data_IF_579210070309
#
_entry.id   IF_579210070309
#
_cell.length_a   1.000
_cell.length_b   1.000
_cell.length_c   1.000
_cell.angle_alpha   90.00
_cell.angle_beta   90.00
_cell.angle_gamma   90.00
#
_symmetry.space_group_name_H-M   'P 1'
#
loop_
_entity.id
_entity.type
_entity.pdbx_description
1 polymer ?
#
# COMPACT_ATOMS: atom_id res chain seq x y z
N UNK A 1 6.24 13.80 12.40
CA UNK A 1 5.72 12.18 11.97
C UNK A 1 5.34 12.17 11.01
N UNK A 2 5.83 11.30 9.92
CA UNK A 2 5.37 10.85 8.92
C UNK A 2 4.28 9.77 8.68
N UNK A 3 3.63 9.10 9.56
CA UNK A 3 2.66 8.67 9.14
C UNK A 3 1.68 9.53 7.94
N UNK A 4 1.32 8.56 6.98
CA UNK A 4 0.11 8.48 6.25
C UNK A 4 -1.53 8.39 6.76
N UNK A 5 -1.52 9.67 7.41
CA UNK A 5 -2.90 9.96 8.02
C UNK A 5 -3.82 10.69 7.28
N UNK A 6 -5.10 10.90 7.57
CA UNK A 6 -6.10 12.25 7.16
C UNK A 6 -5.69 13.42 7.14
N UNK A 7 -4.85 14.03 7.64
CA UNK A 7 -4.41 15.32 8.11
C UNK A 7 -2.97 15.05 6.70
N UNK A 8 -2.44 14.56 6.49
CA UNK A 8 -1.39 14.51 5.59
C UNK A 8 -2.41 14.55 4.54
N UNK A 9 -3.29 13.31 4.04
CA UNK A 9 -4.19 13.62 2.49
C UNK A 9 -4.09 15.07 2.55
N UNK A 10 -5.43 15.60 3.30
CA UNK A 10 -5.72 17.11 3.29
C UNK A 10 -4.38 18.09 2.78
N UNK A 11 -3.49 17.73 3.44
CA UNK A 11 -2.28 18.95 3.38
C UNK A 11 -1.76 18.70 1.84
N UNK A 12 -2.41 18.01 1.03
CA UNK A 12 -2.17 17.34 -1.06
C UNK A 12 -3.01 18.66 -0.98
N UNK A 13 -3.95 19.25 -0.59
CA UNK A 13 -4.75 19.87 -1.50
C UNK A 13 -5.67 19.69 -2.94
N UNK A 14 -5.91 18.29 -2.88
CA UNK A 14 -5.97 17.59 -4.12
C UNK A 14 -7.42 16.31 -3.76
N UNK A 15 -8.18 16.96 -3.66
CA UNK A 15 -9.40 16.25 -4.07
C UNK A 15 -9.48 14.51 -4.65
N UNK A 16 -8.43 14.40 -5.55
CA UNK A 16 -8.01 13.38 -6.24
C UNK A 16 -7.20 12.48 -5.58
N UNK A 17 -6.37 12.84 -4.76
CA UNK A 17 -5.23 12.03 -4.10
C UNK A 17 -5.70 10.99 -4.28
N UNK A 18 -4.63 9.91 -4.86
CA UNK A 18 -4.85 8.32 -4.47
C UNK A 18 -3.64 7.89 -3.48
N UNK A 19 -3.70 7.28 -2.73
CA UNK A 19 -2.68 6.77 -1.55
C UNK A 19 -2.47 5.28 -2.12
N UNK A 20 -1.54 4.55 -2.28
CA UNK A 20 -0.93 3.79 -2.57
C UNK A 20 0.30 2.97 -1.71
N UNK A 21 0.16 1.85 -1.38
CA UNK A 21 1.11 0.78 -0.69
C UNK A 21 1.60 -0.63 -1.26
N UNK A 22 2.91 -0.77 -1.15
CA UNK A 22 3.46 -2.08 -1.87
C UNK A 22 2.79 -3.47 -0.83
N UNK A 23 2.40 -3.44 0.41
CA UNK A 23 2.34 -4.86 1.35
C UNK A 23 3.25 -5.30 1.56
N UNK A 24 3.27 -5.92 2.44
CA UNK A 24 2.29 -5.94 3.79
C UNK A 24 2.25 -4.63 4.62
N UNK A 25 1.60 -3.71 4.86
CA UNK A 25 1.04 -3.09 5.60
C UNK A 25 1.06 -3.12 7.55
N UNK A 26 1.04 -2.36 8.11
CA UNK A 26 1.37 -2.40 9.87
C UNK A 26 0.17 -1.34 9.74
N UNK A 27 -0.95 -1.53 9.20
CA UNK A 27 -2.35 -0.28 9.54
C UNK A 27 -2.80 -0.92 10.66
N UNK A 28 -2.61 -1.84 11.08
CA UNK A 28 -4.05 -2.12 12.22
C UNK A 28 -3.29 -3.68 13.13
N UNK A 29 -4.08 -3.56 14.61
CA UNK A 29 -3.64 -4.34 15.50
C UNK A 29 -3.83 -5.55 15.00
N UNK A 30 -4.48 -6.22 14.02
CA UNK A 30 -5.16 -7.37 14.04
C UNK A 30 -3.95 -8.87 13.95
N UNK A 31 -2.78 -8.84 13.69
CA UNK A 31 -1.72 -9.57 13.80
C UNK A 31 -0.82 -9.53 15.21
N UNK A 32 -0.31 -10.86 15.65
CA UNK A 32 0.35 -10.59 17.07
C UNK A 32 1.54 -9.80 16.69
N UNK A 33 2.43 -10.13 15.14
CA UNK A 33 3.65 -9.23 15.04
C UNK A 33 3.33 -7.55 14.59
N UNK A 34 2.38 -7.43 14.52
CA UNK A 34 1.98 -5.76 14.08
C UNK A 34 1.92 -5.47 15.17
N UNK A 35 0.96 -6.14 16.16
CA UNK A 35 0.35 -5.77 17.87
C UNK A 35 1.69 -5.42 18.41
N UNK A 36 2.70 -5.99 18.46
CA UNK A 36 3.96 -6.28 19.37
C UNK A 36 4.94 -5.00 18.93
N UNK A 37 5.31 -5.18 17.18
CA UNK A 37 5.98 -3.66 16.62
C UNK A 37 4.87 -2.60 17.54
N UNK A 38 3.85 -2.05 17.08
CA UNK A 38 3.41 -1.22 17.72
C UNK A 38 3.14 -0.65 18.96
N UNK A 39 2.99 -1.76 19.77
CA UNK A 39 3.25 -1.69 21.41
C UNK A 39 4.66 -1.04 21.58
N UNK A 40 6.05 -1.50 20.84
CA UNK A 40 6.96 -1.07 21.36
C UNK A 40 7.47 0.05 20.86
N UNK A 41 6.84 0.51 20.02
CA UNK A 41 6.74 2.00 19.44
C UNK A 41 5.98 3.35 19.74
N UNK A 42 5.13 2.60 20.37
CA UNK A 42 4.25 3.48 20.77
C UNK A 42 2.86 4.11 20.02
N UNK A 43 2.65 3.17 19.07
CA UNK A 43 1.73 3.15 17.96
C UNK A 43 0.36 3.08 18.27
N UNK A 44 -0.60 3.20 17.81
CA UNK A 44 -1.90 3.09 18.44
C UNK A 44 -3.19 2.79 17.25
N UNK A 45 -2.48 3.10 15.77
CA UNK A 45 -3.51 3.17 14.94
C UNK A 45 -2.73 2.99 13.98
N UNK A 46 -2.05 1.93 13.32
CA UNK A 46 -1.07 1.79 12.08
C UNK A 46 0.24 2.53 13.10
N UNK A 47 1.71 2.78 11.56
CA UNK A 47 2.69 2.92 12.03
C UNK A 47 3.15 3.71 10.53
N UNK A 48 3.08 3.18 9.42
CA UNK A 48 3.07 4.07 8.55
C UNK A 48 2.23 4.54 7.92
N UNK A 49 1.19 3.68 7.84
CA UNK A 49 -0.48 4.43 7.27
C UNK A 49 -1.52 4.25 8.77
N UNK A 50 -2.20 4.87 8.57
CA UNK A 50 -3.77 4.79 9.41
C UNK A 50 -4.68 3.87 8.94
N UNK A 51 -5.29 2.75 10.02
CA UNK A 51 -5.85 1.98 9.31
C UNK A 51 -7.23 2.88 8.86
N UNK A 52 -7.57 3.84 9.09
CA UNK A 52 -8.76 4.78 8.23
C UNK A 52 -8.28 4.65 7.08
N UNK A 53 -7.28 5.65 6.28
CA UNK A 53 -6.74 5.74 5.19
C UNK A 53 -6.10 4.81 4.34
N UNK A 54 -5.87 3.46 5.14
CA UNK A 54 -5.60 2.34 4.40
C UNK A 54 -7.50 1.24 3.83
N UNK A 55 -8.00 1.69 4.48
CA UNK A 55 -9.30 0.92 4.43
C UNK A 55 -10.29 1.64 3.62
N UNK A 56 -10.01 3.61 3.62
CA UNK A 56 -10.50 4.21 2.77
C UNK A 56 -10.08 3.86 1.14
N UNK A 57 -8.96 3.54 1.40
CA UNK A 57 -8.13 3.40 -0.19
C UNK A 57 -7.73 1.57 -0.44
N UNK A 58 -8.36 0.96 -0.06
CA UNK A 58 -7.80 -0.55 -0.09
C UNK A 58 -8.10 -1.22 -1.12
N UNK A 59 -9.23 -0.06 -1.91
CA UNK A 59 -9.55 -0.87 -3.58
C UNK A 59 -8.44 -0.70 -4.33
N UNK A 60 -7.83 0.46 -5.01
CA UNK A 60 -6.50 0.99 -5.26
C UNK A 60 -5.24 0.04 -4.88
N UNK A 61 -5.43 0.11 -3.30
CA UNK A 61 -4.27 -0.62 -2.89
C UNK A 61 -3.88 -1.86 -3.35
N UNK A 62 -4.96 -2.77 -3.39
CA UNK A 62 -5.23 -4.17 -4.34
C UNK A 62 -4.86 -4.48 -5.77
N UNK A 63 -5.81 -3.35 -6.18
CA UNK A 63 -5.55 -3.00 -7.83
C UNK A 63 -3.39 -3.25 -8.06
N UNK A 64 -3.17 -1.76 -6.75
CA UNK A 64 -1.25 -1.96 -7.28
C UNK A 64 -0.64 -3.30 -6.94
N UNK A 65 -1.42 -4.33 -5.74
CA UNK A 65 -0.72 -5.46 -5.73
C UNK A 65 -0.99 -7.02 -7.03
N UNK A 66 -2.17 -6.35 -7.39
CA UNK A 66 -2.41 -7.50 -8.34
C UNK A 66 -1.85 -7.13 -9.70
N UNK A 67 -1.38 -5.50 -9.99
CA UNK A 67 -0.52 -5.23 -11.34
C UNK A 67 0.82 -5.94 -11.15
N UNK A 68 1.25 -6.32 -9.92
CA UNK A 68 2.37 -6.80 -10.00
C UNK A 68 2.88 -8.32 -10.66
N UNK A 69 1.41 -8.88 -10.25
CA UNK A 69 1.60 -10.24 -11.43
C UNK A 69 1.49 -10.12 -13.23
N UNK A 70 0.53 -8.83 -13.29
CA UNK A 70 0.74 -8.31 -14.93
C UNK A 70 1.93 -7.72 -15.55
N UNK A 71 2.56 -6.85 -14.88
CA UNK A 71 4.03 -6.03 -15.08
C UNK A 71 4.95 -7.31 -14.72
N UNK A 72 5.41 -8.14 -14.19
CA UNK A 72 6.47 -9.30 -14.21
C UNK A 72 6.04 -9.71 -15.07
N UNK A 73 4.62 -10.47 -15.83
CA UNK A 73 4.43 -11.57 -17.10
C UNK A 73 4.70 -10.48 -18.18
N UNK A 74 4.58 -9.22 -18.24
CA UNK A 74 4.94 -8.39 -19.54
C UNK A 74 6.63 -8.46 -19.47
N UNK A 75 7.37 -7.95 -18.17
CA UNK A 75 8.92 -8.03 -18.33
C UNK A 75 9.09 -9.09 -18.89
N UNK A 76 8.69 -10.46 -18.49
CA UNK A 76 8.85 -12.08 -18.80
C UNK A 76 9.01 -12.19 -20.49
N UNK A 77 7.72 -12.10 -20.44
CA UNK A 77 7.52 -11.89 -22.19
C UNK A 77 8.18 -10.98 -22.97
N UNK A 78 8.44 -9.98 -22.89
CA UNK A 78 9.62 -9.19 -23.12
C UNK A 78 10.93 -9.50 -23.02
N UNK A 79 11.50 -10.18 -22.02
CA UNK A 79 13.10 -10.69 -22.04
C UNK A 79 13.31 -11.79 -22.65
N UNK A 80 12.13 -12.53 -22.84
CA UNK A 80 12.36 -14.03 -23.30
C UNK A 80 11.87 -14.69 -24.43
N UNK A 81 11.19 -14.04 -24.87
CA UNK A 81 10.52 -14.17 -26.05
C UNK A 81 11.49 -13.23 -27.15
N UNK A 82 11.92 -13.71 -28.13
CA UNK A 82 12.44 -13.19 -29.17
C UNK A 82 11.44 -12.37 -29.99
N UNK A 83 9.86 -12.94 -30.81
CA UNK A 83 8.86 -12.52 -31.00
C UNK A 83 7.79 -11.97 -30.69
N UNK A 84 6.79 -11.05 -30.13
CA UNK A 84 6.04 -10.89 -29.59
C UNK A 84 4.67 -10.94 -30.76
N UNK A 85 3.84 -12.30 -30.39
CA UNK A 85 2.98 -12.05 -31.57
C UNK A 85 1.33 -11.44 -30.78
N UNK A 86 1.04 -10.44 -31.10
CA UNK A 86 -0.65 -10.04 -30.32
C UNK A 86 -1.67 -10.73 -31.01
#
# INVERSE_FOLDING_TARGET
SYQVNSLMLKITNNPQVKVLHCLPALHDQKTCTVKSILKKYGFKNGMEITDEVFQKNQKIIFEQAENRLHTIKAILVSSLLKTIKF
#
